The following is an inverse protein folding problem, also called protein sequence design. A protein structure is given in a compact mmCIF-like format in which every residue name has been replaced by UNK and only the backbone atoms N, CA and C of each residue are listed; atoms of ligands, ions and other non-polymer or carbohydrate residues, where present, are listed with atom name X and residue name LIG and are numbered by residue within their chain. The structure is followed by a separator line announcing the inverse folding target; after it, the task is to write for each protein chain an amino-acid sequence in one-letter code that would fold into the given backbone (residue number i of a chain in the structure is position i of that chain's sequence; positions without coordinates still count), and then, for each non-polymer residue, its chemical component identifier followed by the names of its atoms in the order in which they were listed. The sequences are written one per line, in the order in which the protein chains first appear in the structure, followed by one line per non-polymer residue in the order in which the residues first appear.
data_IF_480210509257
#
_entry.id   IF_480210509257
#
_cell.length_a   1.000
_cell.length_b   1.000
_cell.length_c   1.000
_cell.angle_alpha   90.00
_cell.angle_beta   90.00
_cell.angle_gamma   90.00
#
_symmetry.space_group_name_H-M   'P 1'
#
loop_
_entity.id
_entity.type
_entity.pdbx_description
1 polymer ?
#
# COMPACT_ATOMS: atom_id res chain seq x y z
N UNK A 1 -32.03 -8.61 -8.22
CA UNK A 1 -32.22 -7.79 -7.68
C UNK A 1 -31.01 -7.11 -7.26
N UNK A 2 -30.47 -6.18 -7.89
CA UNK A 2 -29.74 -5.18 -7.83
C UNK A 2 -30.22 -4.68 -6.67
N UNK A 3 -29.37 -4.15 -4.57
CA UNK A 3 -29.82 -4.13 -3.90
C UNK A 3 -29.71 -2.14 -4.13
N UNK A 4 -30.99 -1.80 -4.11
CA UNK A 4 -31.12 0.16 -4.13
C UNK A 4 -30.44 0.23 -2.76
N UNK A 5 -29.10 0.93 -2.88
CA UNK A 5 -28.64 1.61 -1.77
C UNK A 5 -29.36 2.69 -1.77
N UNK A 6 -29.63 3.19 -0.46
CA UNK A 6 -30.46 4.49 -0.20
C UNK A 6 -29.19 5.72 -0.51
N UNK A 7 -29.34 6.16 -1.45
CA UNK A 7 -28.55 7.51 -1.68
C UNK A 7 -28.52 8.44 -0.74
N UNK A 8 -29.22 8.33 0.28
CA UNK A 8 -29.07 9.21 1.05
C UNK A 8 -28.17 9.31 2.58
N UNK A 9 -27.27 8.20 2.51
CA UNK A 9 -26.31 8.01 3.48
C UNK A 9 -24.72 8.71 3.18
N UNK A 10 -24.49 9.89 3.05
CA UNK A 10 -23.45 10.32 2.88
C UNK A 10 -21.94 10.16 3.94
N UNK A 11 -22.66 9.64 5.37
CA UNK A 11 -21.63 8.99 5.84
C UNK A 11 -22.20 7.97 6.16
N UNK A 12 -21.25 6.73 7.11
CA UNK A 12 -21.14 5.72 7.79
C UNK A 12 -20.43 5.88 9.20
N UNK A 13 -20.92 5.34 10.07
CA UNK A 13 -19.76 5.58 11.16
C UNK A 13 -18.72 6.87 11.63
N UNK A 14 -19.26 8.00 10.78
CA UNK A 14 -18.57 9.17 11.10
C UNK A 14 -17.76 9.42 9.88
N UNK A 15 -17.59 8.28 8.72
CA UNK A 15 -17.11 8.29 7.52
C UNK A 15 -17.63 9.09 6.28
N UNK A 16 -17.02 9.59 5.31
CA UNK A 16 -17.84 9.75 4.34
C UNK A 16 -17.88 8.83 3.49
N UNK A 17 -18.46 7.96 2.26
CA UNK A 17 -19.00 6.97 2.14
C UNK A 17 -17.99 6.74 1.09
N UNK A 18 -17.41 8.10 0.38
CA UNK A 18 -16.53 7.87 -0.50
C UNK A 18 -15.05 7.27 -0.27
N UNK A 19 -14.68 7.89 1.21
CA UNK A 19 -13.79 7.74 1.66
C UNK A 19 -13.70 6.09 2.08
N UNK A 20 -14.66 5.54 2.83
CA UNK A 20 -15.10 3.94 2.99
C UNK A 20 -14.69 3.47 1.52
N UNK A 21 -15.25 3.54 0.79
CA UNK A 21 -14.51 2.74 -0.50
C UNK A 21 -13.51 3.17 -1.48
N UNK A 22 -12.60 4.29 -0.56
CA UNK A 22 -11.42 4.47 -1.43
C UNK A 22 -10.32 4.25 0.06
N UNK A 23 -10.74 3.42 0.79
CA UNK A 23 -9.74 3.30 1.97
C UNK A 23 -8.68 3.19 1.13
N UNK A 24 -8.65 2.20 0.69
CA UNK A 24 -6.94 1.72 0.04
C UNK A 24 -6.00 2.66 -0.66
N UNK A 25 -6.77 3.63 -1.34
CA UNK A 25 -6.32 4.79 -2.03
C UNK A 25 -5.36 5.12 -1.04
N UNK A 26 -6.56 5.92 0.04
CA UNK A 26 -6.21 6.69 1.19
C UNK A 26 -5.18 6.10 2.02
N UNK A 27 -5.07 4.42 2.04
CA UNK A 27 -3.89 4.07 3.09
C UNK A 27 -2.05 4.44 2.17
N UNK A 28 -2.91 4.06 0.51
CA UNK A 28 -1.53 4.15 -0.17
C UNK A 28 -0.98 5.50 -0.19
N UNK A 29 -1.70 6.14 0.07
CA UNK A 29 -1.14 7.83 0.23
C UNK A 29 -0.38 8.05 1.22
N UNK A 30 -0.68 7.48 2.29
CA UNK A 30 0.03 7.78 3.32
C UNK A 30 1.10 6.98 3.37
N UNK A 31 1.12 5.60 2.77
CA UNK A 31 2.51 4.57 3.39
C UNK A 31 3.32 4.58 2.14
N UNK A 32 3.02 5.02 0.82
CA UNK A 32 3.91 5.18 -0.03
C UNK A 32 5.17 6.05 0.61
N UNK A 33 4.42 7.38 0.73
CA UNK A 33 5.46 8.31 1.29
C UNK A 33 6.65 8.50 2.27
N UNK A 34 5.88 7.12 3.58
CA UNK A 34 6.66 6.77 4.60
C UNK A 34 7.81 5.88 4.42
N UNK A 35 7.39 4.91 3.30
CA UNK A 35 8.38 3.86 2.47
C UNK A 35 9.42 4.40 1.85
N UNK A 36 9.39 5.74 1.02
CA UNK A 36 10.38 6.22 0.56
C UNK A 36 11.51 6.90 1.37
N UNK A 37 10.92 7.32 2.22
CA UNK A 37 11.85 8.05 4.07
C UNK A 37 12.48 7.00 4.55
N UNK A 38 12.09 6.15 4.56
CA UNK A 38 12.28 4.52 5.40
C UNK A 38 13.25 4.03 4.35
N UNK A 39 13.28 3.88 3.19
CA UNK A 39 14.39 3.35 2.40
C UNK A 39 14.91 4.14 2.02
N UNK A 40 15.04 6.17 2.27
CA UNK A 40 16.25 6.94 2.03
C UNK A 40 17.01 6.87 3.62
N UNK A 41 16.07 6.27 4.76
CA UNK A 41 17.10 6.35 5.75
C UNK A 41 17.81 5.22 6.24
N UNK A 42 19.36 5.55 5.14
CA UNK A 42 20.35 4.38 5.56
C UNK A 42 20.36 4.12 6.75
N UNK A 43 20.07 4.23 8.08
CA UNK A 43 20.42 3.71 9.17
C UNK A 43 19.15 2.66 9.53
N UNK A 44 18.79 1.61 8.64
CA UNK A 44 17.92 0.50 9.50
C UNK A 44 18.43 -0.58 9.15
N UNK A 45 18.15 -1.91 9.67
CA UNK A 45 18.39 -3.44 9.77
C UNK A 45 17.64 -3.58 8.17
N UNK A 46 18.27 -5.13 8.18
CA UNK A 46 17.03 -5.79 7.12
C UNK A 46 16.93 -6.86 7.29
N UNK A 47 15.25 -7.98 6.65
CA UNK A 47 15.37 -9.09 7.88
C UNK A 47 15.77 -10.21 7.19
N UNK A 48 16.04 -11.19 8.36
CA UNK A 48 17.01 -12.58 7.93
C UNK A 48 16.21 -12.88 5.99
N UNK A 49 15.34 -12.94 5.75
CA UNK A 49 15.41 -13.69 4.79
C UNK A 49 16.08 -12.75 3.16
N UNK A 50 16.70 -11.58 4.00
CA UNK A 50 17.31 -10.76 2.73
C UNK A 50 19.44 -10.90 2.93
N UNK A 51 19.79 -11.04 1.84
CA UNK A 51 21.37 -11.48 2.16
C UNK A 51 21.84 -10.27 2.28
N UNK A 52 21.22 -8.97 2.33
CA UNK A 52 21.73 -7.13 2.17
C UNK A 52 20.97 -6.25 1.92
N UNK A 53 21.34 -5.51 2.40
CA UNK A 53 20.71 -3.73 2.85
C UNK A 53 20.00 -3.46 1.46
N UNK A 54 20.95 -4.44 0.31
CA UNK A 54 20.34 -3.63 -1.03
C UNK A 54 19.22 -4.51 -1.63
N UNK A 55 19.08 -5.84 -1.63
CA UNK A 55 18.09 -6.41 -1.79
C UNK A 55 16.69 -6.19 -1.12
N UNK A 56 17.08 -6.06 0.29
CA UNK A 56 15.53 -5.21 1.13
C UNK A 56 15.53 -4.02 0.55
N UNK A 57 15.34 -2.93 0.00
CA UNK A 57 15.43 -1.80 -0.60
C UNK A 57 15.00 -1.99 -1.51
N UNK A 58 15.39 -3.27 -2.50
CA UNK A 58 14.56 -3.77 -4.00
C UNK A 58 12.99 -3.78 -3.34
N UNK A 59 13.43 -4.83 -2.17
CA UNK A 59 11.49 -4.96 -2.00
C UNK A 59 11.28 -3.63 -1.39
N UNK A 60 11.40 -3.26 -0.62
CA UNK A 60 10.72 -1.72 -0.58
C UNK A 60 10.40 -1.08 -1.53
N UNK A 61 10.97 -1.08 -2.43
CA UNK A 61 11.14 -0.76 -3.91
C UNK A 61 9.96 -0.75 -4.48
N UNK A 62 9.08 -3.01 -4.52
CA UNK A 62 8.12 -3.42 -4.91
C UNK A 62 7.29 -3.22 -3.99
N UNK A 63 7.14 -2.59 -2.85
CA UNK A 63 6.27 -2.24 -1.90
C UNK A 63 5.68 -0.23 -2.73
N UNK A 64 6.52 0.51 -2.51
CA UNK A 64 6.72 1.57 -2.99
C UNK A 64 5.79 1.50 -4.24
N UNK A 65 6.04 0.75 -5.10
CA UNK A 65 5.80 1.16 -6.59
C UNK A 65 4.23 0.46 -6.56
N UNK A 66 4.06 -0.30 -6.10
CA UNK A 66 2.24 -0.83 -5.51
C UNK A 66 1.41 0.32 -4.96
N UNK A 67 1.82 0.99 -4.06
CA UNK A 67 0.95 1.73 -3.30
C UNK A 67 1.52 3.12 -4.05
N UNK A 68 2.19 3.38 -4.98
CA UNK A 68 2.37 4.59 -5.26
C UNK A 68 1.07 4.48 -6.76
N UNK A 69 1.28 3.07 -7.21
CA UNK A 69 0.44 2.56 -8.26
C UNK A 69 -1.42 2.86 -8.14
N UNK A 70 -1.73 2.40 -6.81
CA UNK A 70 -2.56 2.39 -6.28
C UNK A 70 -3.55 3.56 -5.80
N UNK A 71 -2.61 4.81 -4.95
CA UNK A 71 -2.98 5.84 -4.52
C UNK A 71 -4.26 7.02 -5.12
N UNK A 72 -4.09 6.59 -6.22
CA UNK A 72 -5.27 7.72 -7.43
C UNK A 72 -5.43 7.04 -8.83
N UNK A 73 -5.26 5.41 -8.38
CA UNK A 73 -6.00 4.71 -9.77
C UNK A 73 -6.25 3.17 -9.34
N UNK A 74 -7.45 2.72 -9.87
CA UNK A 74 -7.55 1.53 -9.72
C UNK A 74 -7.02 0.33 -10.93
N UNK A 75 -6.45 -0.49 -10.84
CA UNK A 75 -5.83 -1.57 -11.61
C UNK A 75 -6.42 -2.13 -12.22
N UNK A 76 -6.63 -2.23 -13.46
CA UNK A 76 -7.38 -2.79 -14.62
C UNK A 76 -6.66 -3.58 -15.57
N UNK A 77 -5.57 -3.72 -15.38
CA UNK A 77 -4.46 -4.04 -16.47
C UNK A 77 -3.64 -5.25 -15.19
N UNK A 78 -3.76 -6.40 -15.87
CA UNK A 78 -2.97 -7.42 -15.32
C UNK A 78 -1.73 -7.11 -15.14
N UNK A 79 -0.50 -6.84 -15.27
CA UNK A 79 0.58 -5.77 -15.30
C UNK A 79 0.54 -4.94 -13.72
N UNK A 80 -0.60 -4.24 -13.33
CA UNK A 80 -0.69 -3.27 -12.70
C UNK A 80 -1.26 -4.35 -11.41
N UNK A 81 -1.96 -5.61 -11.67
CA UNK A 81 -2.35 -5.65 -10.82
C UNK A 81 -1.43 -6.98 -9.83
N UNK A 82 -0.42 -7.39 -11.09
CA UNK A 82 0.69 -8.07 -11.02
C UNK A 82 1.59 -7.38 -9.57
N UNK A 83 2.14 -6.21 -9.85
CA UNK A 83 3.00 -5.09 -9.64
C UNK A 83 2.32 -4.95 -7.88
N UNK A 84 0.83 -4.78 -7.74
CA UNK A 84 0.09 -4.45 -6.44
C UNK A 84 0.25 -6.03 -5.50
N UNK A 85 -0.08 -6.90 -6.03
CA UNK A 85 -0.15 -8.20 -5.24
C UNK A 85 1.17 -8.19 -4.99
N UNK A 86 2.09 -8.17 -5.55
CA UNK A 86 3.46 -8.41 -5.48
C UNK A 86 3.84 -7.70 -3.85
N UNK A 87 3.47 -6.52 -4.12
CA UNK A 87 4.55 -5.02 -3.56
C UNK A 87 3.12 -4.69 -2.00
N UNK A 88 1.66 -5.20 -2.35
CA UNK A 88 1.32 -5.49 -1.09
C UNK A 88 1.76 -7.01 -0.58
N UNK A 89 2.37 -8.49 -0.73
CA UNK A 89 2.39 -8.75 -0.25
C UNK A 89 3.77 -8.75 0.53
N UNK A 90 4.22 -8.31 -0.32
CA UNK A 90 6.20 -7.80 0.95
C UNK A 90 5.58 -7.38 1.93
N UNK A 91 4.58 -5.92 1.68
CA UNK A 91 4.86 -4.97 2.55
C UNK A 91 3.43 -5.73 4.12
N UNK A 92 2.67 -6.86 3.47
CA UNK A 92 1.98 -7.63 4.53
C UNK A 92 3.07 -8.60 5.20
N UNK A 93 4.24 -8.90 4.72
CA UNK A 93 5.03 -10.03 5.13
C UNK A 93 6.29 -9.50 6.18
N UNK A 94 6.68 -8.47 5.91
CA UNK A 94 7.30 -7.68 6.25
C UNK A 94 7.31 -6.20 6.98
N UNK A 95 5.64 -6.21 7.00
CA UNK A 95 4.91 -5.20 8.18
C UNK A 95 6.14 -4.47 9.71
N UNK A 96 6.44 -5.61 10.44
CA UNK A 96 7.03 -5.25 11.25
C UNK A 96 8.79 -4.91 11.62
N UNK A 97 9.10 -5.10 10.04
CA UNK A 97 10.40 -5.15 9.84
C UNK A 97 10.58 -3.80 9.19
N UNK A 98 9.72 -3.16 8.90
CA UNK A 98 9.63 -1.85 8.81
C UNK A 98 9.32 -0.81 9.59
N UNK A 99 10.36 -1.16 10.90
CA UNK A 99 10.97 -0.28 12.00
C UNK A 99 12.24 -0.65 12.06
N UNK A 100 12.92 -0.10 13.32
CA UNK A 100 14.41 0.71 13.42
C UNK A 100 14.85 -0.77 14.10
#
# INVERSE_FOLDING_TARGET
MKKKYDDSIDYINGYPISEVWGTYHYLAREIAPRLKAFKAHKKHGWPEDFENQEDWNKAIQKMIDAFELVKDYSPSYEEDILTVEQGVGLFCKYYRDLSD
#
